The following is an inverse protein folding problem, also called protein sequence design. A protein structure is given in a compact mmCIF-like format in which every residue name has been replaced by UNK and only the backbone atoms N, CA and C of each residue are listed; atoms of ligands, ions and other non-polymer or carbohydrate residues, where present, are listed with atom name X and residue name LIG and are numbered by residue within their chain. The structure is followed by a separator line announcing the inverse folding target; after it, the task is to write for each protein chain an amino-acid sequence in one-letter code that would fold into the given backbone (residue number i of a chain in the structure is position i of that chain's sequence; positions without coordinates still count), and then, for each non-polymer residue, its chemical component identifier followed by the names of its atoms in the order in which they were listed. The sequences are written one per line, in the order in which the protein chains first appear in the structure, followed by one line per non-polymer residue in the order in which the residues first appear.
data_IF_170297983405
#
_entry.id   IF_170297983405
#
_cell.length_a   1.000
_cell.length_b   1.000
_cell.length_c   1.000
_cell.angle_alpha   90.00
_cell.angle_beta   90.00
_cell.angle_gamma   90.00
#
_symmetry.space_group_name_H-M   'P 1'
#
loop_
_entity.id
_entity.type
_entity.pdbx_description
1 polymer ?
#
# COMPACT_ATOMS: atom_id res chain seq x y z
N UNK A 1 -4.58 -38.01 -3.28
CA UNK A 1 -4.48 -37.40 -2.10
C UNK A 1 -4.67 -35.71 -2.71
N UNK A 2 -5.94 -35.48 -2.79
CA UNK A 2 -6.29 -34.51 -2.78
C UNK A 2 -6.60 -33.41 -1.87
N UNK A 3 -5.65 -32.83 -1.24
CA UNK A 3 -6.40 -31.94 0.29
C UNK A 3 -5.85 -31.08 -0.39
N UNK A 4 -7.20 -30.14 -0.28
CA UNK A 4 -7.35 -28.44 -0.60
C UNK A 4 -7.81 -28.41 -2.18
N UNK A 5 -8.83 -28.80 -2.90
CA UNK A 5 -9.47 -28.74 -3.68
C UNK A 5 -11.04 -27.58 -3.61
N UNK A 6 -11.10 -27.37 -2.30
CA UNK A 6 -12.26 -26.69 -1.60
C UNK A 6 -12.30 -25.35 -0.48
N UNK A 7 -10.48 -25.19 0.07
CA UNK A 7 -10.79 -24.29 0.69
C UNK A 7 -10.38 -22.89 0.05
N UNK A 8 -11.90 -22.23 -0.75
CA UNK A 8 -12.31 -20.57 -1.07
C UNK A 8 -12.17 -19.82 0.32
N UNK A 9 -11.34 -19.48 0.54
CA UNK A 9 -11.47 -18.19 1.69
C UNK A 9 -12.37 -17.12 1.06
N UNK A 10 -13.78 -16.94 1.41
CA UNK A 10 -14.78 -15.60 0.87
C UNK A 10 -13.89 -15.10 1.69
N UNK A 11 -13.73 -13.32 1.47
CA UNK A 11 -13.80 -12.30 2.05
C UNK A 11 -14.12 -11.43 1.25
N UNK A 12 -15.50 -10.71 1.71
CA UNK A 12 -16.22 -9.59 1.22
C UNK A 12 -17.20 -10.42 0.05
N UNK A 13 -17.58 -11.23 -0.15
CA UNK A 13 -18.40 -11.61 -0.85
C UNK A 13 -17.65 -12.24 -2.34
N UNK A 14 -16.42 -11.79 -2.12
CA UNK A 14 -15.39 -12.48 -3.19
C UNK A 14 -14.38 -13.67 -2.94
N UNK A 15 -14.38 -14.73 -4.10
CA UNK A 15 -13.60 -15.58 -4.00
C UNK A 15 -12.13 -15.44 -4.12
N UNK A 16 -11.01 -16.18 -3.44
CA UNK A 16 -9.97 -16.08 -3.98
C UNK A 16 -9.35 -15.51 -5.05
N UNK A 17 -9.46 -16.37 -5.72
CA UNK A 17 -9.24 -16.14 -7.10
C UNK A 17 -9.47 -15.17 -7.87
N UNK A 18 -11.03 -14.33 -7.14
CA UNK A 18 -10.82 -13.11 -7.80
C UNK A 18 -10.40 -12.11 -7.04
N UNK A 19 -10.01 -12.41 -6.22
CA UNK A 19 -9.36 -11.35 -5.07
C UNK A 19 -8.29 -11.00 -5.31
N UNK A 20 -7.09 -12.35 -6.02
CA UNK A 20 -5.97 -12.27 -6.52
C UNK A 20 -5.85 -11.60 -7.84
N UNK A 21 -6.85 -11.61 -8.63
CA UNK A 21 -7.06 -10.67 -9.72
C UNK A 21 -7.27 -9.68 -9.63
N UNK A 22 -7.48 -8.90 -8.79
CA UNK A 22 -8.05 -7.17 -8.15
C UNK A 22 -6.75 -6.77 -7.88
N UNK A 23 -6.71 -5.83 -8.98
CA UNK A 23 -5.67 -4.81 -8.49
C UNK A 23 -5.97 -3.95 -7.64
N UNK A 24 -6.84 -3.69 -6.54
CA UNK A 24 -6.82 -3.26 -5.37
C UNK A 24 -6.07 -4.03 -4.58
N UNK A 25 -6.76 -5.58 -4.48
CA UNK A 25 -5.70 -5.91 -3.58
C UNK A 25 -4.74 -6.44 -3.36
N UNK A 26 -3.51 -5.83 -4.36
CA UNK A 26 -2.33 -6.25 -5.01
C UNK A 26 -1.61 -4.76 -4.15
N UNK A 27 -2.54 -3.98 -4.65
CA UNK A 27 -2.03 -2.49 -4.67
C UNK A 27 -1.82 -2.36 -2.95
N UNK A 28 -2.56 -3.22 -2.06
CA UNK A 28 -2.20 -3.31 -0.25
C UNK A 28 -1.50 -3.60 0.20
N UNK A 29 -0.45 -4.63 -0.88
CA UNK A 29 0.72 -4.61 -0.06
C UNK A 29 2.15 -3.77 -0.11
N UNK A 30 1.46 -2.49 -0.98
CA UNK A 30 2.74 -1.67 -1.28
C UNK A 30 3.00 -0.83 0.24
N UNK A 31 4.50 -0.99 0.37
CA UNK A 31 4.58 -0.44 1.58
C UNK A 31 4.54 1.61 1.80
N UNK A 32 3.87 2.02 2.64
CA UNK A 32 3.48 3.16 3.06
C UNK A 32 4.24 3.37 4.60
N UNK A 33 4.59 4.92 4.77
CA UNK A 33 5.26 5.59 5.60
C UNK A 33 4.22 5.98 6.87
N UNK A 34 3.87 5.72 7.85
CA UNK A 34 2.79 6.15 8.76
C UNK A 34 3.38 6.69 9.90
N UNK A 35 3.16 7.31 10.73
CA UNK A 35 3.15 8.34 12.23
C UNK A 35 2.34 7.33 13.07
N UNK A 36 2.98 6.39 13.97
CA UNK A 36 2.22 6.04 15.21
C UNK A 36 1.81 7.21 15.74
N UNK A 37 0.66 6.72 16.64
CA UNK A 37 0.74 7.56 18.28
C UNK A 37 0.48 6.73 19.02
N UNK A 38 1.02 5.21 19.22
CA UNK A 38 1.29 4.29 20.23
C UNK A 38 2.83 4.43 20.15
N UNK A 39 3.39 3.50 21.10
CA UNK A 39 4.49 3.50 21.30
C UNK A 39 4.41 1.84 21.79
N UNK A 40 4.87 0.78 21.09
CA UNK A 40 5.23 -0.75 21.60
C UNK A 40 6.90 -0.83 20.96
N UNK A 41 7.89 -1.40 22.22
CA UNK A 41 9.01 -1.68 22.48
C UNK A 41 8.85 -3.28 21.29
N UNK A 42 7.67 -4.08 21.47
CA UNK A 42 7.77 -5.70 20.18
C UNK A 42 7.22 -5.38 19.61
N UNK A 43 8.07 -6.08 18.44
CA UNK A 43 7.66 -5.80 16.91
C UNK A 43 6.43 -6.88 17.18
N UNK A 44 5.22 -6.69 16.18
CA UNK A 44 4.00 -7.54 15.31
C UNK A 44 4.65 -8.49 14.68
N UNK A 45 4.51 -9.99 15.15
CA UNK A 45 4.89 -10.69 14.55
C UNK A 45 4.00 -11.27 12.96
N UNK A 46 3.98 -11.17 12.14
CA UNK A 46 2.96 -11.94 10.50
C UNK A 46 3.86 -12.62 9.92
N UNK A 47 2.85 -13.37 9.06
CA UNK A 47 2.99 -14.77 8.45
C UNK A 47 4.65 -13.65 7.19
N UNK A 48 4.63 -13.04 6.91
CA UNK A 48 5.19 -12.30 6.22
C UNK A 48 6.22 -11.76 6.45
N UNK A 49 6.67 -11.59 7.87
CA UNK A 49 7.63 -10.99 8.36
C UNK A 49 6.88 -9.77 9.99
N UNK A 50 8.55 -9.48 10.42
CA UNK A 50 7.93 -8.67 11.52
C UNK A 50 7.96 -7.09 11.30
N UNK A 51 6.88 -6.60 11.83
CA UNK A 51 6.47 -4.97 11.88
C UNK A 51 6.64 -4.03 13.26
N UNK A 52 7.39 -3.02 12.73
CA UNK A 52 8.28 -2.63 14.54
C UNK A 52 9.59 -2.73 14.60
N UNK A 53 9.90 -2.42 15.63
CA UNK A 53 9.02 -1.68 17.36
C UNK A 53 8.70 0.02 16.56
N UNK A 54 7.23 0.35 16.91
CA UNK A 54 6.42 1.58 16.94
C UNK A 54 7.01 2.42 17.91
N UNK A 55 7.19 3.37 17.62
CA UNK A 55 7.61 4.56 18.75
C UNK A 55 6.83 5.69 18.02
N UNK A 56 5.98 6.38 19.53
CA UNK A 56 5.12 7.05 18.90
C UNK A 56 5.70 8.69 18.19
N UNK A 57 5.55 9.17 16.75
CA UNK A 57 5.62 10.06 16.68
C UNK A 57 7.26 10.23 15.72
N UNK A 58 7.29 8.96 15.36
CA UNK A 58 8.67 8.48 14.57
C UNK A 58 7.91 7.79 13.57
N UNK A 59 8.45 7.80 11.85
CA UNK A 59 7.71 7.82 10.72
C UNK A 59 8.40 6.23 10.56
N UNK A 60 7.44 5.04 10.69
CA UNK A 60 7.57 3.46 10.03
C UNK A 60 6.57 3.08 8.72
N UNK A 61 7.39 2.47 7.92
CA UNK A 61 6.88 1.99 7.05
C UNK A 61 6.13 0.83 7.54
N UNK A 62 5.15 0.54 6.55
CA UNK A 62 4.18 -0.81 7.20
C UNK A 62 3.16 -0.61 5.44
N UNK A 63 2.97 -2.25 5.21
CA UNK A 63 1.87 -2.36 4.26
C UNK A 63 0.82 -1.37 4.23
N UNK A 64 0.11 -1.29 2.75
CA UNK A 64 -1.14 -0.19 3.17
C UNK A 64 -2.44 -0.99 3.72
N UNK A 65 -2.41 -1.94 3.63
CA UNK A 65 -3.74 -2.84 4.51
C UNK A 65 -3.21 -2.73 6.04
N UNK A 66 -2.17 -2.59 6.35
CA UNK A 66 -2.00 -2.29 7.64
C UNK A 66 -2.01 -0.93 8.77
N UNK A 67 -1.75 -0.30 7.45
CA UNK A 67 -1.75 1.12 7.68
C UNK A 67 -3.39 1.88 7.50
N UNK A 68 -4.24 1.66 6.89
CA UNK A 68 -5.38 1.41 6.63
C UNK A 68 -6.10 0.82 8.19
N UNK A 69 -5.34 -0.30 8.41
CA UNK A 69 -6.41 -0.45 9.53
C UNK A 69 -5.79 0.26 11.17
N UNK A 70 -4.70 0.67 11.05
CA UNK A 70 -4.26 1.24 12.01
C UNK A 70 -5.04 2.81 12.17
N UNK A 71 -5.09 3.09 11.25
CA UNK A 71 -5.73 4.38 11.20
C UNK A 71 -7.14 4.56 11.49
N UNK A 72 -7.67 3.36 10.63
CA UNK A 72 -9.41 2.98 11.42
C UNK A 72 -9.44 2.84 13.08
N UNK A 73 -8.13 2.79 13.42
CA UNK A 73 -8.13 2.30 14.99
C UNK A 73 -7.71 3.87 15.49
N UNK A 74 -7.18 4.88 14.91
CA UNK A 74 -6.61 6.12 15.30
C UNK A 74 -5.49 5.77 16.14
N UNK A 75 -4.79 5.02 15.59
CA UNK A 75 -3.75 4.77 16.07
C UNK A 75 -2.53 5.70 15.16
N UNK A 76 -2.44 5.72 14.33
CA UNK A 76 -1.51 6.07 13.57
C UNK A 76 -2.04 7.53 12.35
N UNK A 77 -1.34 8.15 11.42
CA UNK A 77 -1.86 8.90 10.27
C UNK A 77 -0.78 8.40 9.50
N UNK A 78 -1.53 8.55 8.12
CA UNK A 78 -0.83 8.26 6.83
C UNK A 78 0.03 9.35 6.59
N UNK A 79 1.25 9.02 6.37
CA UNK A 79 2.24 9.83 5.07
C UNK A 79 1.73 9.85 3.89
N UNK A 80 1.59 10.96 3.03
CA UNK A 80 1.23 11.10 1.94
C UNK A 80 2.98 10.60 1.31
N UNK A 81 2.93 9.42 0.00
CA UNK A 81 3.69 9.37 -0.81
C UNK A 81 4.40 11.01 -1.70
N UNK A 82 5.99 10.47 -1.37
CA UNK A 82 6.33 11.62 -2.15
C UNK A 82 5.96 11.84 -3.61
N UNK A 83 5.48 10.78 -4.49
CA UNK A 83 5.01 11.23 -5.48
C UNK A 83 4.03 11.94 -5.76
N UNK A 84 2.91 11.44 -4.28
CA UNK A 84 0.91 12.12 -4.58
C UNK A 84 1.93 13.35 -4.42
N UNK A 85 2.50 13.87 -4.26
CA UNK A 85 2.96 15.76 -3.89
C UNK A 85 1.98 16.37 -4.85
N UNK A 86 1.37 17.34 -5.21
CA UNK A 86 1.11 18.49 -6.10
C UNK A 86 2.27 19.03 -6.90
N UNK A 87 3.50 18.90 -6.40
CA UNK A 87 4.68 19.52 -7.25
C UNK A 87 5.24 18.35 -8.15
N UNK A 88 5.30 17.27 -7.69
CA UNK A 88 5.64 15.84 -8.32
C UNK A 88 4.47 15.57 -9.60
N UNK A 89 3.35 16.00 -9.53
CA UNK A 89 2.12 15.36 -9.99
C UNK A 89 2.55 16.49 -11.34
N UNK A 90 2.20 17.69 -10.99
CA UNK A 90 2.22 18.33 -12.36
C UNK A 90 4.07 18.38 -13.11
N UNK A 91 4.73 18.02 -12.12
CA UNK A 91 6.13 17.78 -13.06
C UNK A 91 6.02 16.75 -13.86
N UNK A 92 5.60 15.33 -13.24
CA UNK A 92 5.38 14.01 -14.29
C UNK A 92 4.21 14.32 -15.53
N UNK A 93 2.97 15.44 -15.10
CA UNK A 93 2.13 15.44 -16.22
C UNK A 93 2.64 16.27 -17.14
N UNK A 94 3.39 17.22 -17.15
CA UNK A 94 4.14 18.07 -17.87
C UNK A 94 5.21 17.34 -18.83
N UNK A 95 6.50 16.71 -18.10
CA UNK A 95 6.83 15.68 -18.31
C UNK A 95 6.57 14.68 -19.54
N UNK A 96 5.22 13.79 -19.11
CA UNK A 96 4.37 13.35 -19.93
C UNK A 96 4.15 14.06 -21.53
N UNK A 97 3.49 15.30 -20.72
CA UNK A 97 3.23 16.80 -22.45
C UNK A 97 4.24 16.94 -23.35
N UNK A 98 5.58 16.90 -23.05
CA UNK A 98 6.34 17.22 -23.65
C UNK A 98 6.51 16.68 -24.45
N UNK A 99 6.54 17.10 -26.14
CA UNK A 99 7.13 16.56 -27.29
C UNK A 99 7.86 15.50 -27.75
N UNK A 100 8.80 15.72 -26.86
CA UNK A 100 10.27 15.02 -26.85
C UNK A 100 9.83 13.66 -26.22
N UNK A 101 8.76 13.19 -25.19
CA UNK A 101 8.39 12.02 -24.88
C UNK A 101 6.93 11.02 -25.33
N UNK A 102 6.37 11.74 -26.69
CA UNK A 102 5.13 10.94 -26.94
C UNK A 102 5.33 9.80 -27.91
N UNK A 103 6.60 9.77 -27.66
CA UNK A 103 6.76 7.82 -28.39
C UNK A 103 7.00 7.32 -27.50
N UNK A 104 7.06 7.08 -25.98
CA UNK A 104 6.92 6.40 -24.77
C UNK A 104 6.08 6.71 -23.65
N UNK A 105 5.89 5.71 -22.91
CA UNK A 105 5.32 5.64 -21.64
C UNK A 105 6.01 6.30 -20.81
N UNK A 106 6.17 7.52 -20.04
CA UNK A 106 6.40 7.85 -19.04
C UNK A 106 6.55 6.53 -17.25
N UNK A 107 7.89 6.32 -16.72
CA UNK A 107 7.68 5.55 -16.21
C UNK A 107 6.55 6.30 -14.92
N UNK A 108 5.47 5.58 -14.16
CA UNK A 108 5.03 5.93 -13.31
C UNK A 108 5.20 5.04 -11.76
N UNK A 109 4.28 5.47 -10.26
CA UNK A 109 4.29 4.32 -9.52
C UNK A 109 3.91 3.02 -9.83
N UNK A 110 4.47 2.03 -9.33
CA UNK A 110 3.49 0.91 -9.44
C UNK A 110 2.08 1.07 -8.37
N UNK A 111 0.51 0.65 -9.10
CA UNK A 111 -0.27 0.70 -8.72
C UNK A 111 -0.81 2.35 -8.26
N UNK A 112 -0.63 3.26 -8.62
CA UNK A 112 -0.45 4.77 -8.71
C UNK A 112 -2.58 4.93 -8.42
N UNK A 113 -2.97 4.15 -9.21
CA UNK A 113 -4.12 4.80 -9.41
C UNK A 113 -5.38 3.89 -8.41
N UNK A 114 -4.88 2.86 -7.63
CA UNK A 114 -5.45 2.32 -7.00
C UNK A 114 -5.26 3.21 -5.32
N UNK A 115 -4.08 3.55 -5.08
CA UNK A 115 -3.33 3.99 -4.08
C UNK A 115 -4.07 6.06 -3.87
N UNK A 116 -4.23 6.42 -4.92
CA UNK A 116 -4.86 8.08 -4.93
C UNK A 116 -5.75 7.85 -4.41
#
# INVERSE_FOLDING_TARGET
MSFCTGSTLRVNTKDTATLLSDDKFMALEQEVDIIPKFSSEDPIDCIKGKFGPFRAHTAIKVPLWAALEMDRLQQCTIELPYWLHEEELKRLRDDEKDRANADRFMPVNEHYIEIA
#
